data_IF_504515507592
#
_entry.id   IF_504515507592
#
_cell.length_a   1.000
_cell.length_b   1.000
_cell.length_c   1.000
_cell.angle_alpha   90.00
_cell.angle_beta   90.00
_cell.angle_gamma   90.00
#
_symmetry.space_group_name_H-M   'P 1'
#
loop_
_entity.id
_entity.type
_entity.pdbx_description
1 polymer ?
#
# COMPACT_ATOMS: atom_id res chain seq x y z
N UNK A 1 -4.95 -18.84 2.29
CA UNK A 1 -5.03 -18.15 1.04
C UNK A 1 -4.48 -16.93 2.03
N UNK A 2 -3.70 -16.03 0.77
CA UNK A 2 -2.97 -14.78 1.98
C UNK A 2 -3.19 -13.95 1.17
N UNK A 3 -2.86 -12.70 2.14
CA UNK A 3 -3.01 -11.56 2.11
C UNK A 3 -2.04 -11.09 0.03
N UNK A 4 -2.96 -10.82 -0.36
CA UNK A 4 -2.17 -9.70 -1.73
C UNK A 4 -2.53 -8.57 -1.55
N UNK A 5 -1.65 -7.25 -1.89
CA UNK A 5 -2.08 -6.16 -1.62
C UNK A 5 -1.80 -5.61 -3.56
N UNK A 6 -2.23 -5.13 -4.55
CA UNK A 6 -2.37 -4.45 -5.48
C UNK A 6 -2.66 -2.97 -5.45
N UNK A 7 -1.53 -2.36 -6.38
CA UNK A 7 -1.69 -0.93 -7.02
C UNK A 7 -2.14 -1.06 -8.30
N UNK A 8 -3.04 -0.17 -8.73
CA UNK A 8 -3.32 -0.24 -9.73
C UNK A 8 -4.06 1.33 -10.21
N UNK A 9 -3.69 1.91 -11.13
CA UNK A 9 -3.48 3.00 -12.10
C UNK A 9 -5.17 3.18 -12.74
N UNK A 10 -5.83 3.94 -12.62
CA UNK A 10 -7.06 4.17 -13.49
C UNK A 10 -6.61 5.30 -13.99
N UNK A 11 -7.35 6.14 -14.95
CA UNK A 11 -6.70 6.60 -16.28
C UNK A 11 -8.47 7.64 -15.39
N UNK A 12 -7.87 9.41 -14.99
CA UNK A 12 -9.03 10.16 -14.59
C UNK A 12 -10.17 10.57 -15.74
N UNK A 13 -10.26 9.46 -17.24
CA UNK A 13 -11.39 10.41 -18.08
C UNK A 13 -12.76 10.75 -17.06
N UNK A 14 -13.00 12.23 -17.53
CA UNK A 14 -13.87 12.75 -17.74
C UNK A 14 -14.96 12.22 -18.87
N UNK A 15 -15.60 11.37 -18.49
CA UNK A 15 -17.00 11.50 -19.39
C UNK A 15 -17.76 9.98 -18.93
N UNK A 16 -19.10 10.14 -18.54
CA UNK A 16 -19.75 9.50 -17.78
C UNK A 16 -20.19 8.05 -19.27
N UNK A 17 -19.18 7.44 -19.51
CA UNK A 17 -19.47 6.47 -20.21
C UNK A 17 -19.26 5.03 -19.49
N UNK A 18 -19.85 4.38 -19.12
CA UNK A 18 -19.70 2.75 -18.03
C UNK A 18 -18.88 2.14 -19.59
N UNK A 19 -17.12 2.37 -19.27
CA UNK A 19 -16.58 1.33 -20.39
C UNK A 19 -15.99 0.41 -19.27
N UNK A 20 -16.78 -0.63 -19.88
CA UNK A 20 -17.17 -2.17 -18.49
C UNK A 20 -15.51 -2.34 -18.98
N UNK A 21 -14.36 -2.04 -19.73
CA UNK A 21 -13.09 -2.36 -19.39
C UNK A 21 -12.16 -0.83 -19.18
N UNK A 22 -11.89 -0.38 -17.84
CA UNK A 22 -11.00 -0.01 -17.34
C UNK A 22 -10.01 -0.87 -17.22
N UNK A 23 -8.56 -0.80 -18.38
CA UNK A 23 -7.64 -1.26 -18.62
C UNK A 23 -6.85 -0.55 -16.86
N UNK A 24 -7.06 -1.58 -15.91
CA UNK A 24 -6.57 -1.34 -14.57
C UNK A 24 -4.83 -1.21 -14.77
N UNK A 25 -3.54 -0.96 -14.88
CA UNK A 25 -2.61 -0.79 -14.99
C UNK A 25 -2.24 -1.04 -13.57
N UNK A 26 -1.54 -2.38 -13.02
CA UNK A 26 -1.14 -2.95 -11.76
C UNK A 26 0.57 -1.86 -12.26
N UNK A 27 0.16 -1.03 -11.09
CA UNK A 27 1.87 0.11 -10.99
C UNK A 27 2.29 -0.32 -9.65
N UNK A 28 1.93 -1.78 -8.85
CA UNK A 28 2.97 -2.54 -7.63
C UNK A 28 1.83 -3.92 -7.18
N UNK A 29 2.41 -4.55 -6.29
CA UNK A 29 2.13 -5.77 -5.77
C UNK A 29 3.05 -6.01 -5.04
N UNK A 30 2.36 -6.30 -4.00
CA UNK A 30 3.07 -7.04 -2.76
C UNK A 30 2.17 -8.33 -1.71
N UNK A 31 3.09 -8.98 -1.01
CA UNK A 31 2.48 -10.67 -0.91
C UNK A 31 2.37 -10.27 0.98
N UNK A 32 1.72 -11.04 1.61
CA UNK A 32 1.79 -10.78 3.01
C UNK A 32 2.04 -9.66 3.99
N UNK A 33 2.16 -8.67 3.01
CA UNK A 33 2.85 -7.40 4.17
C UNK A 33 1.77 -6.67 4.77
N UNK A 34 1.14 -7.36 5.75
CA UNK A 34 0.20 -6.98 6.81
C UNK A 34 0.89 -5.44 7.43
N UNK A 35 1.44 -5.12 7.68
CA UNK A 35 1.80 -3.56 8.36
C UNK A 35 1.21 -2.60 7.48
N UNK A 36 1.59 -2.82 6.07
CA UNK A 36 1.13 -1.71 4.79
C UNK A 36 -0.58 -1.41 4.83
N UNK A 37 -1.18 -2.50 4.91
CA UNK A 37 -2.60 -2.60 4.73
C UNK A 37 -2.73 -1.88 6.19
N UNK A 38 -2.39 -2.31 7.49
CA UNK A 38 -2.55 -1.55 8.82
C UNK A 38 -2.42 -0.17 8.66
N UNK A 39 -1.10 0.24 8.13
CA UNK A 39 -1.07 1.78 8.08
C UNK A 39 -1.86 2.54 7.51
N UNK A 40 -2.38 1.81 5.74
CA UNK A 40 -3.39 2.67 5.47
C UNK A 40 -4.81 3.01 5.93
N UNK A 41 -5.45 1.70 6.56
CA UNK A 41 -6.47 1.94 7.50
C UNK A 41 -6.48 2.81 8.03
N UNK A 42 -5.09 3.24 9.21
CA UNK A 42 -5.15 3.68 9.92
C UNK A 42 -4.81 5.20 9.85
N UNK A 43 -4.50 5.54 8.13
CA UNK A 43 -4.38 7.06 7.96
C UNK A 43 -5.59 7.60 6.62
N UNK A 44 -6.10 6.56 6.19
CA UNK A 44 -7.44 6.87 5.68
C UNK A 44 -8.90 6.37 6.46
N UNK A 45 -8.78 6.53 7.68
CA UNK A 45 -10.02 5.76 8.63
C UNK A 45 -11.10 4.93 8.12
N UNK A 46 -10.59 4.07 7.26
CA UNK A 46 -11.12 3.43 6.05
C UNK A 46 -11.49 2.05 6.91
N UNK A 47 -12.83 1.36 6.98
CA UNK A 47 -13.00 0.32 7.78
C UNK A 47 -12.58 -1.11 7.39
N UNK A 48 -12.68 -1.81 8.55
CA UNK A 48 -12.17 -3.34 7.93
C UNK A 48 -12.62 -3.65 6.92
N UNK A 49 -13.98 -3.92 6.31
CA UNK A 49 -14.62 -3.78 4.89
C UNK A 49 -13.98 -3.13 4.27
N UNK A 50 -13.53 -2.52 3.88
CA UNK A 50 -12.94 -1.68 3.06
C UNK A 50 -11.65 -2.89 2.24
N UNK A 51 -11.88 -3.39 0.98
CA UNK A 51 -10.71 -3.68 0.27
C UNK A 51 -10.25 -2.82 -0.52
N UNK A 52 -10.77 -1.42 -1.22
CA UNK A 52 -10.26 -0.33 -1.85
C UNK A 52 -9.79 0.37 -1.13
N UNK A 53 -8.65 0.87 -1.77
CA UNK A 53 -8.51 2.55 -0.98
C UNK A 53 -7.86 3.48 -1.94
N UNK A 54 -8.11 4.88 -1.81
CA UNK A 54 -7.81 5.55 -3.18
C UNK A 54 -6.06 6.18 -2.29
N UNK A 55 -5.23 5.78 -2.98
CA UNK A 55 -3.89 6.10 -2.96
C UNK A 55 -3.28 7.64 -3.20
N UNK A 56 -3.30 8.41 -2.63
CA UNK A 56 -3.14 9.68 -3.09
C UNK A 56 -1.60 10.45 -2.94
N UNK A 57 -1.01 10.67 -3.99
CA UNK A 57 0.21 11.22 -3.67
C UNK A 57 0.59 11.87 -2.08
N UNK A 58 -0.50 12.42 -1.25
CA UNK A 58 -0.35 12.93 -0.14
C UNK A 58 0.13 11.81 1.01
N UNK A 59 -0.47 11.47 0.71
CA UNK A 59 -0.62 9.40 1.30
C UNK A 59 0.69 8.97 1.00
N UNK A 60 1.05 8.14 -0.01
CA UNK A 60 2.48 7.98 -0.59
C UNK A 60 3.78 8.68 0.09
N UNK A 61 3.50 10.17 0.35
CA UNK A 61 4.60 10.82 0.79
C UNK A 61 4.88 10.51 2.40
N UNK A 62 3.68 10.43 3.02
CA UNK A 62 3.60 10.31 4.26
C UNK A 62 4.00 8.88 4.78
N UNK A 63 3.47 7.76 4.04
CA UNK A 63 3.99 6.76 4.30
C UNK A 63 5.92 6.69 4.14
N UNK A 64 6.44 6.98 2.73
CA UNK A 64 7.56 7.31 2.62
C UNK A 64 7.99 7.51 3.91
N UNK A 65 7.84 8.70 4.21
CA UNK A 65 8.21 9.40 5.36
C UNK A 65 8.34 8.42 6.94
N UNK A 66 7.44 7.94 7.16
CA UNK A 66 6.84 7.21 8.19
C UNK A 66 7.81 5.77 8.38
N UNK A 67 7.95 5.20 6.80
CA UNK A 67 8.91 4.66 6.36
C UNK A 67 10.35 4.36 6.82
N UNK A 68 10.87 5.60 5.88
CA UNK A 68 12.17 6.28 6.31
C UNK A 68 12.47 6.59 8.08
N UNK A 69 11.41 6.84 8.70
CA UNK A 69 12.49 6.80 9.92
C UNK A 69 12.15 5.37 10.82
N UNK A 70 11.78 4.43 10.33
CA UNK A 70 11.34 3.27 10.57
C UNK A 70 13.28 2.75 11.38
N UNK A 71 12.71 2.46 12.39
CA UNK A 71 14.26 1.59 13.22
C UNK A 71 13.29 0.78 13.87
N UNK A 72 14.23 -0.26 14.48
CA UNK A 72 14.32 -1.42 15.26
C UNK A 72 13.20 -1.32 16.42
N UNK A 73 13.39 -0.17 17.28
CA UNK A 73 13.17 -0.13 18.28
C UNK A 73 11.34 1.06 17.89
N UNK A 74 11.75 1.12 16.78
CA UNK A 74 9.76 2.27 16.64
C UNK A 74 9.37 1.52 15.96
N UNK A 75 9.60 0.33 14.98
CA UNK A 75 8.35 -0.23 14.31
C UNK A 75 7.56 -0.85 14.50
N UNK A 76 7.50 -1.30 16.28
CA UNK A 76 6.32 -1.30 16.83
C UNK A 76 5.18 -0.68 16.76
N UNK A 77 5.53 0.64 16.43
CA UNK A 77 4.64 1.84 16.80
C UNK A 77 4.07 2.11 15.47
N UNK A 78 4.91 2.33 14.67
CA UNK A 78 5.41 3.31 13.64
C UNK A 78 4.41 2.96 11.98
N UNK A 79 4.68 0.90 12.14
CA UNK A 79 4.72 0.11 11.25
C UNK A 79 4.29 -1.13 11.99
N UNK A 80 3.38 -1.45 12.69
CA UNK A 80 3.19 -2.84 13.50
C UNK A 80 3.34 -3.87 12.69
N UNK A 81 3.44 -4.75 13.08
CA UNK A 81 3.04 -6.60 12.39
C UNK A 81 1.87 -6.62 13.14
N UNK A 82 0.76 -7.32 12.83
CA UNK A 82 -0.68 -7.40 13.72
C UNK A 82 -0.40 -8.71 14.19
N UNK A 83 -0.24 -8.95 15.19
CA UNK A 83 -0.42 -10.39 15.99
C UNK A 83 -1.75 -11.04 15.32
N UNK A 84 -1.88 -12.27 15.34
CA UNK A 84 -3.23 -13.65 14.82
C UNK A 84 -2.39 -13.40 13.14
N UNK A 85 -1.92 -12.23 12.24
CA UNK A 85 -2.14 -13.31 10.86
C UNK A 85 -0.80 -14.39 11.06
N UNK A 86 -1.41 -15.35 10.25
CA UNK A 86 -1.10 -16.63 10.25
C UNK A 86 0.25 -16.90 9.25
N UNK A 87 0.64 -15.59 8.68
CA UNK A 87 1.33 -15.51 7.81
C UNK A 87 3.16 -15.34 7.53
N UNK A 88 3.94 -15.18 8.76
CA UNK A 88 5.41 -15.29 9.15
C UNK A 88 5.16 -15.10 9.96
N UNK A 89 6.76 -15.52 10.77
CA UNK A 89 6.76 -15.22 12.19
C UNK A 89 6.95 -13.75 12.70
N UNK A 90 6.18 -14.13 14.38
CA UNK A 90 5.94 -12.75 15.08
C UNK A 90 7.59 -12.01 15.14
N UNK A 91 8.43 -11.78 14.41
CA UNK A 91 9.31 -11.06 14.55
C UNK A 91 9.71 -10.35 13.68
N UNK A 92 9.98 -9.14 13.87
CA UNK A 92 10.81 -8.00 12.83
C UNK A 92 11.95 -8.84 12.62
N UNK A 93 11.96 -9.60 12.05
CA UNK A 93 13.68 -10.14 11.45
C UNK A 93 13.49 -10.03 10.22
N UNK A 94 14.43 -10.35 9.33
CA UNK A 94 15.38 -9.77 8.24
C UNK A 94 14.20 -9.53 6.91
N UNK A 95 13.21 -10.92 6.90
CA UNK A 95 12.16 -10.79 6.00
C UNK A 95 11.06 -9.42 5.94
N UNK A 96 11.14 -8.84 7.42
CA UNK A 96 9.75 -7.77 7.22
C UNK A 96 10.83 -6.31 6.79
N UNK A 97 12.36 -6.58 6.82
CA UNK A 97 13.13 -5.33 6.43
C UNK A 97 13.34 -5.84 5.20
N UNK A 98 13.60 -6.51 4.60
CA UNK A 98 13.26 -6.54 3.16
C UNK A 98 11.80 -6.43 2.48
N UNK A 99 10.45 -7.01 3.22
CA UNK A 99 9.60 -6.09 2.56
C UNK A 99 9.10 -4.76 2.86
N UNK A 100 9.96 -4.16 3.98
CA UNK A 100 9.86 -2.50 4.41
C UNK A 100 10.74 -1.91 3.19
N UNK A 101 11.93 -2.16 2.41
CA UNK A 101 12.77 -1.99 1.82
C UNK A 101 12.13 -2.22 0.59
N UNK A 102 11.85 -2.76 0.02
CA UNK A 102 10.93 -2.88 -1.17
C UNK A 102 9.18 -1.91 -1.33
N UNK A 103 8.79 -2.26 -0.25
CA UNK A 103 7.91 -0.63 -0.14
C UNK A 103 8.34 0.46 -0.50
N UNK A 104 9.75 1.04 0.16
CA UNK A 104 10.09 2.07 0.48
C UNK A 104 10.54 2.50 -1.48
N UNK A 105 11.30 1.61 -1.93
CA UNK A 105 11.37 1.42 -3.34
C UNK A 105 10.64 2.10 -4.13
N UNK A 106 9.66 1.24 -4.24
CA UNK A 106 8.30 1.20 -5.07
C UNK A 106 7.75 2.84 -4.54
N UNK A 107 7.71 3.08 -3.41
CA UNK A 107 6.64 4.11 -2.83
C UNK A 107 7.65 5.18 -3.67
N UNK A 108 8.98 5.16 -3.66
CA UNK A 108 9.87 6.69 -3.97
C UNK A 108 10.02 6.62 -5.51
N UNK A 109 9.81 5.52 -6.39
CA UNK A 109 9.71 5.22 -7.56
C UNK A 109 8.37 6.05 -7.99
N UNK A 110 6.96 5.20 -7.86
CA UNK A 110 5.74 5.92 -8.10
C UNK A 110 5.89 7.75 -7.65
N UNK A 111 6.15 7.84 -6.41
CA UNK A 111 6.02 9.29 -6.38
C UNK A 111 6.77 10.40 -7.43
N UNK A 112 8.24 9.51 -7.71
CA UNK A 112 8.70 10.45 -9.15
C UNK A 112 8.31 10.14 -10.65
N UNK A 113 8.03 8.42 -11.06
CA UNK A 113 7.09 8.29 -12.26
C UNK A 113 5.68 8.41 -12.68
N UNK A 114 4.85 8.37 -11.12
CA UNK A 114 3.92 8.31 -11.17
C UNK A 114 2.43 9.78 -11.77
N UNK A 115 1.85 10.16 -13.12
CA UNK A 115 1.13 11.32 -12.90
C UNK A 115 0.05 11.25 -12.02
N UNK A 116 -0.08 11.72 -11.31
CA UNK A 116 -1.15 12.40 -10.08
C UNK A 116 -2.22 13.04 -10.95
N UNK A 117 -1.93 13.79 -11.54
CA UNK A 117 -2.66 14.90 -12.25
C UNK A 117 -3.76 14.16 -13.14
N UNK A 118 -3.40 13.32 -13.88
CA UNK A 118 -4.27 12.50 -14.90
C UNK A 118 -4.76 11.40 -14.44
N UNK A 119 -4.25 10.18 -13.18
CA UNK A 119 -4.30 8.69 -12.83
C UNK A 119 -4.71 8.94 -11.67
N UNK A 120 -5.79 8.56 -11.69
CA UNK A 120 -5.75 8.03 -10.43
C UNK A 120 -5.23 6.86 -9.25
N UNK A 121 -4.30 6.54 -8.43
CA UNK A 121 -3.80 5.57 -7.99
C UNK A 121 -4.68 4.67 -6.67
N UNK A 122 -5.20 3.59 -6.70
CA UNK A 122 -5.94 2.72 -6.23
C UNK A 122 -5.20 1.42 -5.52
N UNK A 123 -5.42 1.41 -4.08
CA UNK A 123 -4.55 -0.02 -3.55
C UNK A 123 -6.02 -1.43 -3.45
N UNK A 124 -5.59 -2.15 -3.83
CA UNK A 124 -6.54 -3.10 -3.68
C UNK A 124 -6.17 -4.55 -2.62
N UNK A 125 -7.01 -5.11 -1.75
CA UNK A 125 -6.67 -5.83 -1.05
C UNK A 125 -6.98 -7.15 -0.64
N UNK A 126 -6.82 -8.34 -0.93
CA UNK A 126 -7.54 -9.46 -1.40
C UNK A 126 -7.12 -10.87 -0.35
N UNK A 127 -7.90 -11.78 -0.36
CA UNK A 127 -7.42 -12.63 0.83
C UNK A 127 -7.39 -14.00 0.52
#
# INVERSE_FOLDING_TARGET
MGLDIYFMARDNHQNGAVVETQEHQEVGAFRKVMPLLTWFRNHTGASDEQHTFPVTRRSLTALLRDLSMLTPENCHSLFPYVRNSRLRGEDYADDYWYDVNDVKAWVSDTLKTFDFERRSLVMLALW
#
